data_IF_418244188407
#
_entry.id   IF_418244188407
#
_cell.length_a   1.000
_cell.length_b   1.000
_cell.length_c   1.000
_cell.angle_alpha   90.00
_cell.angle_beta   90.00
_cell.angle_gamma   90.00
#
_symmetry.space_group_name_H-M   'P 1'
#
loop_
_entity.id
_entity.type
_entity.pdbx_description
1 polymer ?
#
# COMPACT_ATOMS: atom_id res chain seq x y z
N UNK A 1 38.52 -45.63 -37.72
CA UNK A 1 40.01 -46.54 -37.04
C UNK A 1 40.84 -45.82 -36.19
N UNK A 2 41.16 -46.30 -34.65
CA UNK A 2 42.06 -45.50 -33.78
C UNK A 2 43.34 -44.85 -34.85
N UNK A 3 44.31 -44.02 -33.66
CA UNK A 3 44.24 -43.48 -32.67
C UNK A 3 45.43 -42.31 -32.66
N UNK A 4 45.35 -41.76 -31.61
CA UNK A 4 46.12 -41.02 -30.22
C UNK A 4 47.75 -40.94 -31.02
N UNK A 5 47.84 -39.19 -30.48
CA UNK A 5 49.38 -38.91 -29.68
C UNK A 5 50.93 -38.89 -30.51
N UNK A 6 51.44 -37.01 -30.11
CA UNK A 6 52.01 -36.99 -29.12
C UNK A 6 52.66 -35.26 -29.03
N UNK A 7 52.84 -35.05 -28.02
CA UNK A 7 53.08 -33.44 -27.88
C UNK A 7 54.48 -33.17 -28.22
N UNK A 8 54.65 -32.31 -28.56
CA UNK A 8 56.29 -31.28 -28.15
C UNK A 8 55.62 -29.69 -28.04
N UNK A 9 56.39 -29.18 -26.85
CA UNK A 9 56.30 -27.71 -26.39
C UNK A 9 56.70 -26.49 -26.84
N UNK A 10 57.09 -25.33 -25.83
CA UNK A 10 57.38 -24.29 -26.82
C UNK A 10 57.77 -23.22 -27.61
N UNK A 11 57.14 -21.71 -27.57
CA UNK A 11 57.24 -20.96 -26.57
C UNK A 11 56.32 -19.97 -27.02
N UNK A 12 55.83 -18.97 -26.75
CA UNK A 12 55.76 -17.35 -27.14
C UNK A 12 55.15 -16.78 -27.99
N UNK A 13 53.67 -16.07 -27.39
CA UNK A 13 53.51 -14.60 -27.89
C UNK A 13 52.21 -14.53 -26.87
N UNK A 14 52.20 -13.71 -26.09
CA UNK A 14 51.48 -12.23 -25.67
C UNK A 14 50.01 -12.36 -25.51
N UNK A 15 49.77 -12.39 -24.75
CA UNK A 15 48.24 -11.17 -24.57
C UNK A 15 48.16 -11.23 -22.84
N UNK A 16 48.58 -11.08 -21.88
CA UNK A 16 48.98 -11.42 -20.80
C UNK A 16 47.97 -9.72 -20.86
N UNK A 17 46.55 -9.20 -20.95
CA UNK A 17 46.02 -8.54 -20.27
C UNK A 17 46.27 -8.02 -19.38
N UNK A 18 46.78 -7.30 -18.31
CA UNK A 18 46.25 -6.71 -16.83
C UNK A 18 44.95 -6.33 -16.44
N UNK A 19 44.26 -7.88 -16.76
CA UNK A 19 43.30 -7.37 -15.86
C UNK A 19 43.06 -6.21 -14.71
N UNK A 20 42.67 -5.31 -15.09
CA UNK A 20 42.95 -4.32 -13.88
C UNK A 20 42.17 -4.52 -12.21
N UNK A 21 43.10 -5.33 -11.06
CA UNK A 21 42.73 -6.50 -10.21
C UNK A 21 41.67 -5.13 -9.17
N UNK A 22 41.92 -3.54 -9.65
CA UNK A 22 41.23 -2.77 -9.05
C UNK A 22 40.08 -2.93 -9.27
N UNK A 23 39.28 -3.59 -10.10
CA UNK A 23 37.96 -3.43 -10.45
C UNK A 23 37.25 -4.05 -10.13
N UNK A 24 37.45 -5.41 -9.58
CA UNK A 24 36.84 -6.47 -8.67
C UNK A 24 36.64 -6.11 -7.19
N UNK A 25 36.99 -4.59 -6.80
CA UNK A 25 37.23 -4.68 -5.16
C UNK A 25 36.32 -3.22 -5.20
N UNK A 26 35.66 -2.93 -6.42
CA UNK A 26 34.62 -1.71 -6.30
C UNK A 26 33.23 -2.07 -5.99
N UNK A 27 32.76 -3.11 -6.16
CA UNK A 27 31.67 -3.40 -5.83
C UNK A 27 31.02 -3.74 -4.75
N UNK A 28 31.81 -3.46 -3.57
CA UNK A 28 31.65 -3.63 -2.23
C UNK A 28 31.20 -2.23 -1.45
N UNK A 29 31.17 -0.77 -2.12
CA UNK A 29 30.98 0.07 -1.61
C UNK A 29 30.18 0.70 -1.59
N UNK A 30 29.09 0.51 -2.34
CA UNK A 30 27.71 1.33 -1.93
C UNK A 30 27.06 0.51 -0.44
N UNK A 31 26.93 1.53 0.58
CA UNK A 31 26.47 1.39 1.53
C UNK A 31 25.20 0.93 1.17
N UNK A 32 24.81 -0.32 1.65
CA UNK A 32 23.09 -1.01 1.63
C UNK A 32 22.28 -0.17 2.56
N UNK A 33 21.83 0.54 1.86
CA UNK A 33 20.57 1.97 2.81
C UNK A 33 19.68 0.48 3.82
N UNK A 34 19.68 0.49 4.97
CA UNK A 34 19.16 -0.23 5.75
C UNK A 34 17.72 0.08 4.94
N UNK A 35 17.03 -0.85 5.67
CA UNK A 35 15.54 -0.78 5.21
C UNK A 35 15.04 0.16 6.28
N UNK A 36 15.46 0.36 7.30
CA UNK A 36 15.38 1.17 8.16
C UNK A 36 15.89 2.87 7.82
N UNK A 37 16.75 2.84 7.54
CA UNK A 37 17.02 3.87 6.61
C UNK A 37 16.14 4.14 5.11
N UNK A 38 16.41 3.68 5.09
CA UNK A 38 15.08 3.87 3.67
C UNK A 38 13.77 4.37 3.87
N UNK A 39 12.94 3.88 5.36
CA UNK A 39 12.03 4.28 6.01
C UNK A 39 12.10 5.44 6.73
N UNK A 40 13.01 5.78 7.14
CA UNK A 40 13.52 6.91 7.86
C UNK A 40 13.17 7.98 7.06
N UNK A 41 14.13 7.68 5.68
CA UNK A 41 14.20 8.87 4.59
C UNK A 41 13.32 9.01 3.92
N UNK A 42 12.23 7.45 3.44
CA UNK A 42 11.13 8.25 3.16
C UNK A 42 10.31 8.67 4.10
N UNK A 43 9.85 8.48 5.83
CA UNK A 43 9.48 10.10 5.98
C UNK A 43 9.65 11.01 6.28
N UNK A 44 11.20 11.21 6.22
CA UNK A 44 11.48 12.26 5.98
C UNK A 44 11.68 13.36 4.89
N UNK A 45 11.31 12.51 3.92
CA UNK A 45 10.86 13.07 2.64
C UNK A 45 9.51 13.36 2.47
N UNK A 46 8.34 12.55 3.29
CA UNK A 46 7.04 12.96 3.04
C UNK A 46 6.91 14.25 4.24
N UNK A 47 8.01 14.20 5.09
CA UNK A 47 7.49 15.40 5.85
C UNK A 47 8.35 16.86 5.62
N UNK A 48 8.82 16.82 4.60
CA UNK A 48 9.90 17.56 4.02
C UNK A 48 9.31 18.12 2.74
N UNK A 49 8.28 17.14 1.79
CA UNK A 49 8.13 16.81 0.13
C UNK A 49 6.28 16.72 0.26
N UNK A 50 5.85 17.01 1.15
CA UNK A 50 4.27 16.99 1.20
C UNK A 50 3.50 15.17 0.08
N UNK A 51 4.82 14.51 -0.25
CA UNK A 51 4.59 14.00 -1.12
C UNK A 51 3.12 12.72 -0.35
N UNK A 52 1.86 12.54 -0.97
CA UNK A 52 0.83 11.80 -0.63
C UNK A 52 1.55 10.17 -0.35
N UNK A 53 0.31 10.34 0.78
CA UNK A 53 0.95 8.71 1.18
C UNK A 53 0.42 7.01 0.72
N UNK A 54 0.76 6.41 0.48
CA UNK A 54 0.14 5.13 0.16
C UNK A 54 -1.33 5.23 -0.04
N UNK A 55 -2.03 5.76 1.08
CA UNK A 55 -3.92 5.85 1.12
C UNK A 55 -4.23 6.95 0.13
N UNK A 56 -3.57 8.00 0.45
CA UNK A 56 -4.14 8.79 -0.63
C UNK A 56 -3.49 8.85 -2.29
N UNK A 57 -2.15 8.21 -2.47
CA UNK A 57 -2.18 7.52 -4.21
C UNK A 57 -3.27 6.60 -4.20
N UNK A 58 -3.49 5.55 -3.36
CA UNK A 58 -4.74 4.92 -3.90
C UNK A 58 -5.67 5.54 -3.96
N UNK A 59 -6.35 6.32 -3.58
CA UNK A 59 -7.95 7.07 -3.04
C UNK A 59 -7.61 8.13 -4.01
N UNK A 60 -6.81 8.94 -4.29
CA UNK A 60 -7.04 10.02 -5.72
C UNK A 60 -6.75 8.67 -6.89
N UNK A 61 -6.36 7.83 -6.97
CA UNK A 61 -6.67 6.82 -8.41
C UNK A 61 -7.56 6.54 -8.24
N UNK A 62 -8.88 6.21 -7.59
CA UNK A 62 -10.13 6.11 -7.33
C UNK A 62 -10.90 7.00 -7.45
N UNK A 63 -10.88 8.48 -7.08
CA UNK A 63 -11.98 9.64 -7.28
C UNK A 63 -11.94 10.06 -8.80
N UNK A 64 -13.03 9.72 -9.23
CA UNK A 64 -13.91 9.50 -10.14
C UNK A 64 -14.49 11.01 -10.23
N UNK A 65 -14.34 11.87 -11.49
CA UNK A 65 -15.13 13.30 -11.19
C UNK A 65 -17.11 12.97 -11.17
N UNK A 66 -17.12 11.86 -11.23
CA UNK A 66 -18.90 11.63 -11.19
C UNK A 66 -18.88 9.72 -10.64
N UNK A 67 -18.92 9.89 -9.09
CA UNK A 67 -19.63 8.33 -8.74
C UNK A 67 -20.93 8.39 -9.55
N UNK A 68 -21.24 7.88 -10.53
CA UNK A 68 -22.10 7.09 -10.77
C UNK A 68 -22.59 5.93 -10.37
N UNK A 69 -23.52 5.18 -9.12
CA UNK A 69 -23.74 4.29 -8.88
C UNK A 69 -23.59 2.78 -9.40
N UNK A 70 -22.36 2.32 -9.77
CA UNK A 70 -21.86 1.33 -10.54
C UNK A 70 -23.03 -0.05 -10.05
N UNK A 71 -23.85 -0.33 -10.76
CA UNK A 71 -25.03 -1.19 -10.82
C UNK A 71 -24.58 -2.32 -11.29
N UNK A 72 -23.09 -2.69 -11.88
CA UNK A 72 -22.87 -4.00 -12.74
C UNK A 72 -22.63 -5.10 -11.24
N UNK A 73 -22.90 -6.64 -11.52
CA UNK A 73 -22.81 -7.77 -10.64
C UNK A 73 -21.06 -7.30 -9.82
N UNK A 74 -20.33 -7.95 -8.74
CA UNK A 74 -19.19 -8.01 -8.62
C UNK A 74 -18.75 -9.18 -9.58
N UNK A 75 -17.20 -9.07 -9.71
CA UNK A 75 -16.98 -10.38 -10.58
C UNK A 75 -16.45 -11.18 -8.59
N UNK A 76 -16.26 -12.38 -8.61
CA UNK A 76 -15.63 -13.05 -7.35
C UNK A 76 -14.34 -12.59 -6.10
N UNK A 77 -13.75 -11.85 -7.44
CA UNK A 77 -12.36 -11.75 -6.73
C UNK A 77 -12.41 -9.70 -6.50
N UNK A 78 -13.85 -9.46 -6.96
CA UNK A 78 -13.72 -8.07 -6.46
C UNK A 78 -14.84 -7.67 -5.37
N UNK A 79 -14.03 -6.52 -4.92
CA UNK A 79 -14.92 -5.87 -3.91
C UNK A 79 -15.12 -4.59 -4.06
N UNK A 80 -15.99 -3.88 -3.20
CA UNK A 80 -17.36 -3.05 -3.25
C UNK A 80 -16.38 -2.15 -1.97
N UNK A 81 -15.44 -0.74 -2.12
CA UNK A 81 -15.16 -0.34 -1.27
C UNK A 81 -15.60 1.11 -1.20
N UNK A 82 -15.69 1.21 0.37
CA UNK A 82 -16.99 2.36 0.63
C UNK A 82 -15.78 3.31 1.66
N UNK A 83 -15.52 4.50 1.29
CA UNK A 83 -15.23 5.55 2.46
C UNK A 83 -15.56 6.25 2.56
N UNK A 84 -15.65 6.62 3.87
CA UNK A 84 -16.01 7.91 4.11
C UNK A 84 -14.54 8.57 5.39
N UNK A 85 -15.07 9.80 5.81
CA UNK A 85 -14.33 10.55 6.54
C UNK A 85 -15.65 10.85 7.60
N UNK A 86 -15.25 10.25 8.67
CA UNK A 86 -15.78 11.01 10.26
C UNK A 86 -14.74 11.91 11.27
N UNK A 87 -15.30 13.41 10.89
CA UNK A 87 -14.89 14.67 11.61
C UNK A 87 -15.61 14.34 13.67
N UNK A 88 -14.54 14.00 14.19
CA UNK A 88 -14.97 14.16 15.70
C UNK A 88 -14.53 15.17 16.10
N UNK A 89 -15.45 16.28 16.57
CA UNK A 89 -15.38 17.92 17.19
C UNK A 89 -14.62 17.74 18.26
N UNK A 90 -13.75 18.64 18.27
CA UNK A 90 -13.22 18.43 19.82
C UNK A 90 -14.60 18.97 20.87
N UNK A 91 -14.72 18.31 22.27
CA UNK A 91 -16.34 18.36 22.92
C UNK A 91 -15.89 19.66 23.61
N UNK A 92 -14.63 20.67 24.32
CA UNK A 92 -14.69 21.74 24.84
C UNK A 92 -14.27 22.80 24.01
N UNK A 93 -15.37 23.81 23.55
CA UNK A 93 -15.04 25.13 22.95
C UNK A 93 -14.64 26.01 23.76
N UNK A 94 -14.53 26.06 24.70
CA UNK A 94 -14.75 27.34 26.03
C UNK A 94 -12.85 27.39 26.18
N UNK A 95 -12.36 26.38 26.16
CA UNK A 95 -10.51 26.33 26.45
C UNK A 95 -9.48 27.50 25.44
N UNK A 96 -8.97 28.32 26.14
CA UNK A 96 -8.34 29.27 25.42
C UNK A 96 -7.30 28.71 24.57
N UNK A 97 -7.05 27.47 24.74
CA UNK A 97 -6.14 26.62 23.62
C UNK A 97 -7.25 25.42 22.83
N UNK A 98 -7.73 25.77 22.05
CA UNK A 98 -8.58 24.53 20.81
C UNK A 98 -7.93 23.83 20.83
N UNK A 99 -7.91 22.28 21.06
CA UNK A 99 -7.59 21.39 20.33
C UNK A 99 -8.10 20.57 19.34
N UNK A 100 -7.32 20.50 18.27
CA UNK A 100 -7.72 19.94 16.69
C UNK A 100 -9.18 19.39 16.64
N UNK A 101 -10.12 19.14 16.04
CA UNK A 101 -10.42 18.11 15.63
C UNK A 101 -9.64 16.84 15.43
N UNK A 102 -10.50 15.87 16.00
CA UNK A 102 -9.73 14.52 14.79
C UNK A 102 -10.55 13.72 14.19
N UNK A 103 -9.85 13.54 12.77
CA UNK A 103 -10.20 13.36 11.30
C UNK A 103 -10.20 11.40 11.55
N UNK A 104 -11.16 10.90 11.06
CA UNK A 104 -11.29 9.25 10.95
C UNK A 104 -11.44 8.96 9.54
N UNK A 105 -10.29 8.14 8.95
CA UNK A 105 -10.41 7.48 7.76
C UNK A 105 -11.05 6.28 7.72
N UNK A 106 -12.29 5.71 7.33
CA UNK A 106 -12.90 4.89 7.43
C UNK A 106 -13.31 3.92 5.96
N UNK A 107 -12.83 2.44 5.94
CA UNK A 107 -12.98 1.90 4.91
C UNK A 107 -14.09 0.44 5.03
N UNK A 108 -15.34 0.69 4.38
CA UNK A 108 -16.15 -0.80 4.32
C UNK A 108 -15.69 -1.28 3.35
N UNK A 109 -15.39 -2.74 3.83
CA UNK A 109 -15.21 -3.47 2.56
C UNK A 109 -16.68 -4.50 2.11
N UNK A 110 -17.24 -4.89 0.92
CA UNK A 110 -17.81 -5.41 1.26
C UNK A 110 -17.75 -6.34 -0.19
N UNK A 111 -17.97 -7.69 -0.17
CA UNK A 111 -17.46 -8.84 -1.30
C UNK A 111 -18.55 -8.81 -1.66
N UNK A 112 -18.58 -9.63 -3.20
CA UNK A 112 -19.11 -10.27 -4.10
C UNK A 112 -20.54 -11.17 -3.16
N UNK A 113 -21.79 -11.31 -3.49
CA UNK A 113 -22.77 -12.43 -3.29
C UNK A 113 -22.08 -13.72 -3.37
N UNK A 114 -21.77 -14.42 -2.66
CA UNK A 114 -21.60 -16.14 -2.95
C UNK A 114 -22.40 -17.03 -2.79
N UNK A 115 -23.14 -17.28 -3.66
CA UNK A 115 -23.93 -18.53 -3.96
C UNK A 115 -23.71 -19.81 -2.97
N UNK A 116 -24.55 -19.54 -1.87
CA UNK A 116 -24.23 -21.01 -1.28
C UNK A 116 -25.52 -22.19 -1.38
N UNK A 117 -25.48 -23.61 -1.19
CA UNK A 117 -26.33 -24.02 -1.15
C UNK A 117 -27.83 -23.84 -0.35
N UNK A 118 -27.46 -22.85 0.92
CA UNK A 118 -28.80 -22.21 1.62
C UNK A 118 -29.05 -21.17 1.26
N UNK A 119 -28.24 -20.22 0.12
CA UNK A 119 -28.39 -19.06 0.56
C UNK A 119 -27.40 -17.92 -0.30
N UNK A 120 -27.40 -16.88 -0.40
CA UNK A 120 -26.67 -15.81 -0.64
C UNK A 120 -25.30 -14.98 0.51
N UNK A 121 -24.24 -15.44 0.65
CA UNK A 121 -23.55 -15.46 1.56
C UNK A 121 -23.00 -14.06 1.35
N UNK A 122 -23.25 -12.92 1.63
CA UNK A 122 -22.78 -11.39 1.72
C UNK A 122 -21.79 -11.05 3.11
N UNK A 123 -20.57 -10.90 3.05
CA UNK A 123 -19.86 -10.57 3.88
C UNK A 123 -19.66 -8.74 3.45
N UNK A 124 -19.52 -7.88 4.81
CA UNK A 124 -19.39 -6.33 5.25
C UNK A 124 -18.29 -6.54 6.07
N UNK A 125 -17.30 -5.45 5.89
CA UNK A 125 -16.72 -5.53 7.36
C UNK A 125 -15.96 -3.61 7.46
N UNK A 126 -15.90 -2.86 8.29
CA UNK A 126 -15.93 -1.62 8.50
C UNK A 126 -14.32 -1.28 8.96
N UNK A 127 -13.45 -0.79 8.77
CA UNK A 127 -12.47 -0.43 9.67
C UNK A 127 -11.88 0.86 9.36
N UNK A 128 -11.32 1.12 10.54
CA UNK A 128 -10.30 2.26 10.53
C UNK A 128 -9.06 2.14 10.03
N UNK A 129 -8.94 3.05 8.81
CA UNK A 129 -7.33 3.13 8.30
C UNK A 129 -6.38 3.63 8.79
N UNK A 130 -6.70 5.15 9.16
CA UNK A 130 -5.99 5.64 9.43
C UNK A 130 -6.93 6.87 10.91
N UNK A 131 -5.97 7.46 10.93
CA UNK A 131 -6.59 8.73 12.23
C UNK A 131 -5.14 9.95 12.38
N UNK A 132 -6.30 11.27 11.98
CA UNK A 132 -5.46 12.62 11.88
C UNK A 132 -5.93 13.72 13.18
N UNK A 133 -5.13 13.88 13.93
CA UNK A 133 -5.61 14.88 15.52
C UNK A 133 -4.91 16.19 15.45
N UNK A 134 -4.70 16.93 14.07
CA UNK A 134 -4.22 18.13 14.33
C UNK A 134 -5.36 18.78 13.08
N UNK A 135 -4.56 19.76 12.84
CA UNK A 135 -5.14 21.06 12.13
C UNK A 135 -5.02 20.87 10.91
N UNK A 136 -6.52 20.46 10.47
CA UNK A 136 -6.37 20.60 8.39
C UNK A 136 -5.56 21.34 7.59
N UNK A 137 -5.40 22.55 8.22
CA UNK A 137 -4.13 23.61 7.56
C UNK A 137 -2.93 23.13 7.78
N UNK A 138 -2.63 22.29 8.60
CA UNK A 138 -0.87 22.01 8.74
C UNK A 138 -0.84 21.82 7.23
N UNK A 139 0.60 21.86 6.73
CA UNK A 139 1.39 21.67 5.43
C UNK A 139 1.55 19.87 5.74
N UNK A 140 1.61 19.03 6.87
CA UNK A 140 1.57 17.82 6.92
C UNK A 140 0.33 17.15 7.23
N UNK A 141 -0.70 17.92 6.91
CA UNK A 141 -2.18 17.24 6.99
C UNK A 141 -2.20 16.21 5.46
N UNK A 142 -2.53 15.17 5.92
CA UNK A 142 -3.05 14.18 4.72
C UNK A 142 -4.25 14.37 3.43
N UNK A 143 -3.48 14.22 2.42
CA UNK A 143 -4.42 14.77 1.49
C UNK A 143 -5.97 14.50 1.35
N UNK A 144 -6.38 12.61 2.15
CA UNK A 144 -7.67 12.42 2.61
C UNK A 144 -7.91 13.21 3.44
N UNK A 145 -7.62 14.05 4.20
CA UNK A 145 -8.62 14.92 5.20
C UNK A 145 -9.11 16.05 4.60
N UNK A 146 -8.69 16.21 3.61
CA UNK A 146 -9.26 17.73 2.92
C UNK A 146 -10.32 17.27 1.90
N UNK A 147 -10.67 16.10 2.15
CA UNK A 147 -11.78 15.39 0.76
C UNK A 147 -12.87 15.76 2.06
N UNK A 148 -14.57 15.63 1.56
CA UNK A 148 -15.48 16.33 2.04
C UNK A 148 -15.82 15.48 3.17
N UNK A 149 -15.85 15.41 4.22
CA UNK A 149 -16.59 14.56 5.26
C UNK A 149 -17.76 14.38 5.38
N UNK A 150 -18.82 14.72 4.46
CA UNK A 150 -20.04 14.43 4.30
C UNK A 150 -20.06 13.48 3.33
N UNK A 151 -19.21 13.39 2.42
CA UNK A 151 -19.21 12.55 1.22
C UNK A 151 -18.81 10.73 1.07
N UNK A 152 -19.27 9.94 1.11
CA UNK A 152 -19.03 8.82 0.90
C UNK A 152 -18.04 8.52 -0.40
N UNK A 153 -17.31 7.91 -0.65
CA UNK A 153 -16.66 7.56 -2.04
C UNK A 153 -17.09 6.14 -2.46
N UNK A 154 -17.31 5.46 -3.26
CA UNK A 154 -17.82 4.21 -3.51
C UNK A 154 -17.06 3.86 -4.37
N UNK A 155 -16.20 2.42 -4.60
CA UNK A 155 -15.42 1.90 -5.93
C UNK A 155 -15.21 0.61 -5.78
N UNK A 156 -15.07 0.08 -6.93
CA UNK A 156 -14.47 -1.07 -6.98
C UNK A 156 -13.30 -1.50 -6.86
N UNK A 157 -12.54 -2.48 -6.48
CA UNK A 157 -11.15 -2.69 -6.41
C UNK A 157 -11.26 -4.50 -6.54
N UNK A 158 -10.30 -5.21 -6.74
CA UNK A 158 -9.52 -6.70 -6.57
C UNK A 158 -9.25 -6.59 -5.23
N UNK A 159 -9.60 -7.85 -4.42
CA UNK A 159 -9.28 -8.31 -3.10
C UNK A 159 -8.05 -8.02 -2.34
N UNK A 160 -6.86 -8.53 -3.58
CA UNK A 160 -5.62 -8.60 -3.54
C UNK A 160 -5.28 -6.69 -3.52
N UNK A 161 -5.44 -5.71 -4.51
CA UNK A 161 -5.16 -4.85 -4.20
C UNK A 161 -5.24 -3.90 -3.02
N UNK A 162 -6.56 -4.28 -2.49
CA UNK A 162 -7.19 -3.97 -1.39
C UNK A 162 -6.33 -4.84 -0.33
N UNK A 163 -5.64 -5.96 -0.07
CA UNK A 163 -4.85 -6.16 0.88
C UNK A 163 -3.39 -5.59 1.00
N UNK A 164 -3.12 -5.22 -0.65
CA UNK A 164 -1.75 -4.84 -0.50
C UNK A 164 -2.07 -3.47 0.11
N UNK A 165 -3.06 -2.38 -0.15
CA UNK A 165 -3.09 -1.30 0.44
C UNK A 165 -3.31 -1.14 1.87
N UNK A 166 -3.75 -2.36 2.71
CA UNK A 166 -4.30 -2.80 3.84
C UNK A 166 -2.90 -2.91 4.59
N UNK A 167 -2.04 -3.41 4.10
CA UNK A 167 -0.79 -3.87 4.74
C UNK A 167 0.39 -2.94 5.05
N UNK A 168 0.25 -1.83 3.99
CA UNK A 168 1.31 -0.65 3.91
C UNK A 168 0.44 0.57 5.03
N UNK A 169 -0.63 0.34 5.31
CA UNK A 169 -1.21 1.34 6.47
C UNK A 169 -1.41 0.98 7.60
N UNK A 170 -0.18 -0.34 7.97
CA UNK A 170 -0.65 -0.68 8.97
C UNK A 170 -0.16 -0.17 10.54
N UNK A 171 -0.83 -0.03 11.17
CA UNK A 171 -0.85 0.32 12.64
C UNK A 171 -2.11 -0.19 13.36
N UNK A 172 -1.50 -2.30 13.11
CA UNK A 172 -1.95 -2.81 14.38
C UNK A 172 -3.14 -3.05 15.12
N UNK A 173 -4.76 -2.87 14.34
CA UNK A 173 -5.70 -2.81 15.23
C UNK A 173 -6.31 -4.91 14.93
N UNK A 174 -7.23 -5.55 15.53
CA UNK A 174 -7.54 -6.79 15.53
C UNK A 174 -8.42 -6.55 14.54
N UNK A 175 -9.10 -5.63 14.07
CA UNK A 175 -10.19 -5.14 13.00
C UNK A 175 -9.45 -5.68 11.64
N UNK A 176 -8.72 -4.84 11.56
CA UNK A 176 -7.35 -4.93 10.20
C UNK A 176 -6.87 -6.30 9.80
N UNK A 177 -6.90 -7.05 11.27
CA UNK A 177 -6.09 -8.44 10.62
C UNK A 177 -7.49 -9.48 10.32
N UNK A 178 -8.61 -9.35 10.98
CA UNK A 178 -9.86 -9.86 10.78
C UNK A 178 -10.26 -9.43 9.35
N UNK A 179 -10.04 -8.48 9.04
CA UNK A 179 -10.27 -7.86 7.65
C UNK A 179 -9.50 -8.45 6.20
N UNK A 180 -8.47 -7.92 6.74
CA UNK A 180 -6.99 -8.95 5.71
C UNK A 180 -7.34 -10.65 5.87
N UNK A 181 -7.71 -11.69 6.38
CA UNK A 181 -7.95 -13.08 6.44
C UNK A 181 -9.01 -13.54 5.72
N UNK A 182 -10.21 -12.18 5.96
CA UNK A 182 -11.42 -12.11 5.29
C UNK A 182 -11.08 -12.20 3.85
N UNK A 183 -10.56 -11.01 3.36
CA UNK A 183 -9.84 -10.84 2.02
C UNK A 183 -9.36 -12.12 1.63
N UNK A 184 -8.09 -12.67 2.15
CA UNK A 184 -7.28 -13.28 1.99
C UNK A 184 -8.02 -14.60 1.04
N UNK A 185 -9.04 -14.78 1.85
CA UNK A 185 -10.41 -16.09 1.66
C UNK A 185 -10.66 -15.99 0.30
N UNK A 186 -11.01 -14.90 -0.07
CA UNK A 186 -11.91 -14.26 -1.40
C UNK A 186 -10.92 -14.37 -2.52
N UNK A 187 -9.16 -14.50 -2.19
CA UNK A 187 -7.74 -14.20 -2.54
C UNK A 187 -7.32 -16.06 -3.12
N UNK A 188 -7.80 -16.55 -1.91
CA UNK A 188 -7.46 -18.03 -2.20
C UNK A 188 -8.36 -19.57 -2.75
N UNK A 189 -9.44 -19.12 -3.28
CA UNK A 189 -10.22 -19.94 -4.02
C UNK A 189 -10.44 -20.05 -5.46
N UNK A 190 -9.21 -19.61 -5.74
CA UNK A 190 -8.34 -20.17 -7.41
C UNK A 190 -7.20 -20.97 -7.29
N UNK A 191 -6.69 -21.72 -6.31
CA UNK A 191 -5.87 -22.77 -6.69
C UNK A 191 -6.79 -24.21 -6.45
#
# INVERSE_FOLDING_TARGET
MYGTRKRKDHDADSDDEPVCLHCKEMVKRFPRVSAQEREAREKRMRQKLGLPGPIDIWLTSKIKDDPEPDRTPLAPEEVRCTVYIERIPFPNPHEYFMDDDTYVLHLTVTSAPLKYKQGTLQWERTIALCTYDRSIHSMEAPDWVKLPTAKTMVFRDSAAAVIEVLRRTSHGGNELASALESLAALSSEDE
#
